data_IF_602283002911
#
_entry.id   IF_602283002911
#
_cell.length_a   1.000
_cell.length_b   1.000
_cell.length_c   1.000
_cell.angle_alpha   90.00
_cell.angle_beta   90.00
_cell.angle_gamma   90.00
#
_symmetry.space_group_name_H-M   'P 1'
#
loop_
_entity.id
_entity.type
_entity.pdbx_description
1 polymer ?
#
# COMPACT_ATOMS: atom_id res chain seq x y z
N UNK A 1 13.22 -10.46 7.06
CA UNK A 1 13.36 -10.14 5.25
C UNK A 1 12.42 -9.97 4.87
N UNK A 2 11.23 -8.97 5.12
CA UNK A 2 10.20 -7.90 4.48
C UNK A 2 11.06 -6.51 4.22
N UNK A 3 11.86 -6.40 4.62
CA UNK A 3 12.45 -4.85 5.19
C UNK A 3 13.41 -4.95 3.98
N UNK A 4 14.35 -5.94 3.53
CA UNK A 4 15.33 -5.60 2.62
C UNK A 4 14.56 -5.55 1.29
N UNK A 5 13.72 -5.99 1.49
CA UNK A 5 12.96 -5.84 -0.09
C UNK A 5 12.02 -4.46 -0.69
N UNK A 6 11.84 -3.47 0.72
CA UNK A 6 11.52 -2.54 0.73
C UNK A 6 12.50 -1.64 0.03
N UNK A 7 13.69 -1.97 0.91
CA UNK A 7 14.99 -1.13 0.53
C UNK A 7 15.83 -0.98 -0.64
N UNK A 8 15.17 -2.20 -1.41
CA UNK A 8 15.49 -2.43 -2.87
C UNK A 8 14.21 -2.27 -3.78
N UNK A 9 13.30 -1.62 -3.57
CA UNK A 9 12.30 -0.97 -4.43
C UNK A 9 12.19 0.39 -4.97
N UNK A 10 12.08 0.57 -6.25
CA UNK A 10 12.50 2.02 -6.92
C UNK A 10 11.13 2.52 -6.44
N UNK A 11 11.62 3.46 -5.52
CA UNK A 11 10.32 4.26 -5.15
C UNK A 11 8.79 4.71 -6.77
N UNK A 12 8.11 5.00 -7.09
CA UNK A 12 6.99 5.44 -7.78
C UNK A 12 7.51 6.47 -8.40
N UNK A 13 7.55 7.17 -9.10
CA UNK A 13 7.68 8.29 -10.29
C UNK A 13 7.45 7.98 -11.44
N UNK A 14 7.28 9.62 -12.77
CA UNK A 14 6.31 9.50 -13.33
C UNK A 14 6.55 8.63 -14.53
N UNK A 15 7.31 7.97 -14.75
CA UNK A 15 8.28 7.00 -15.82
C UNK A 15 8.24 5.32 -15.78
N UNK A 16 7.92 5.06 -14.31
CA UNK A 16 8.08 3.64 -13.69
C UNK A 16 6.61 2.74 -13.53
N UNK A 17 5.41 3.83 -13.57
CA UNK A 17 4.40 3.26 -12.94
C UNK A 17 4.07 1.77 -12.92
N UNK A 18 3.96 1.40 -14.59
CA UNK A 18 3.42 -0.01 -14.42
C UNK A 18 4.32 -0.75 -13.71
N UNK A 19 5.52 -0.75 -13.82
CA UNK A 19 6.81 -2.20 -13.60
C UNK A 19 6.65 -1.85 -11.33
N UNK A 20 6.30 -0.27 -11.03
CA UNK A 20 6.11 -0.30 -9.56
C UNK A 20 4.99 -0.50 -8.94
N UNK A 21 3.96 -1.00 -9.93
CA UNK A 21 2.70 -0.95 -9.51
C UNK A 21 2.39 -2.76 -9.71
N UNK A 22 2.89 -3.45 -10.40
CA UNK A 22 3.29 -4.76 -10.28
C UNK A 22 4.39 -5.23 -9.23
N UNK A 23 5.24 -4.54 -8.64
CA UNK A 23 6.80 -5.07 -7.78
C UNK A 23 5.40 -4.81 -6.23
N UNK A 24 4.77 -3.50 -6.11
CA UNK A 24 3.61 -3.21 -5.09
C UNK A 24 2.97 -4.67 -4.77
N UNK A 25 2.27 -4.70 -5.84
CA UNK A 25 1.14 -5.73 -5.59
C UNK A 25 1.53 -7.33 -5.15
N UNK A 26 2.84 -7.22 -5.81
CA UNK A 26 4.02 -8.78 -5.07
C UNK A 26 3.91 -8.52 -3.64
N UNK A 27 4.71 -6.98 -3.01
CA UNK A 27 4.90 -7.16 -2.11
C UNK A 27 4.26 -7.26 -0.87
N UNK A 28 2.59 -6.62 -1.68
CA UNK A 28 1.37 -6.77 -0.22
C UNK A 28 1.05 -8.12 -0.06
N UNK A 29 0.98 -9.09 -1.21
CA UNK A 29 0.60 -10.26 -1.36
C UNK A 29 1.88 -10.59 -0.60
N UNK A 30 3.15 -10.22 -0.19
CA UNK A 30 4.36 -11.36 0.24
C UNK A 30 3.79 -10.93 2.42
N UNK A 31 3.46 -9.51 1.92
CA UNK A 31 2.99 -8.95 3.61
C UNK A 31 1.64 -9.47 3.94
N UNK A 32 0.84 -10.14 3.30
CA UNK A 32 -0.78 -10.95 3.52
C UNK A 32 -1.42 -9.48 3.28
N UNK A 33 -1.25 -8.57 2.41
CA UNK A 33 -2.00 -6.98 2.82
C UNK A 33 -2.78 -6.52 1.66
N UNK A 34 -2.07 -7.37 0.58
CA UNK A 34 -3.62 -7.15 -0.67
C UNK A 34 -4.80 -7.44 -0.46
N UNK A 35 -5.11 -8.14 0.58
CA UNK A 35 -6.70 -7.86 0.61
C UNK A 35 -7.68 -6.97 1.20
N UNK A 36 -6.47 -5.42 1.50
CA UNK A 36 -7.08 -4.30 2.24
C UNK A 36 -7.23 -3.54 0.99
N UNK A 37 -6.15 -3.92 -0.32
CA UNK A 37 -6.45 -2.94 -1.42
C UNK A 37 -7.63 -3.57 -2.16
N UNK A 38 -7.42 -4.79 -2.45
CA UNK A 38 -8.38 -5.44 -3.57
C UNK A 38 -9.93 -5.36 -2.71
N UNK A 39 -10.26 -5.49 -1.51
CA UNK A 39 -11.51 -5.78 -0.84
C UNK A 39 -11.76 -4.75 -0.38
N UNK A 40 -13.41 -4.64 -0.32
CA UNK A 40 -13.90 -3.21 0.83
C UNK A 40 -13.63 -3.86 2.03
N UNK A 41 -13.48 -2.62 2.55
CA UNK A 41 -14.21 -2.60 4.28
C UNK A 41 -15.07 -3.65 4.57
N UNK A 42 -14.54 -4.46 5.30
CA UNK A 42 -16.14 -5.24 6.06
C UNK A 42 -16.80 -4.43 6.64
N UNK A 43 -18.11 -4.67 6.73
CA UNK A 43 -19.13 -3.72 7.32
C UNK A 43 -19.19 -4.36 9.00
N UNK A 44 -18.46 -5.49 9.48
CA UNK A 44 -18.41 -6.07 10.72
C UNK A 44 -17.66 -5.56 11.53
N UNK A 45 -18.25 -4.52 12.59
CA UNK A 45 -17.72 -3.53 13.59
C UNK A 45 -16.70 -5.06 13.83
N UNK A 46 -16.62 -6.27 14.49
CA UNK A 46 -16.03 -6.83 15.57
C UNK A 46 -14.52 -6.82 14.67
N UNK A 47 -14.59 -6.96 13.33
CA UNK A 47 -13.22 -7.08 13.11
C UNK A 47 -12.36 -6.03 12.65
N UNK A 48 -13.30 -4.58 12.74
CA UNK A 48 -13.01 -3.63 11.98
C UNK A 48 -11.66 -3.18 12.77
N UNK A 49 -11.20 -3.51 14.02
CA UNK A 49 -10.00 -2.39 14.44
C UNK A 49 -8.74 -3.42 13.61
N UNK A 50 -9.10 -4.47 13.19
CA UNK A 50 -8.00 -5.23 13.13
C UNK A 50 -7.77 -5.05 11.42
N UNK A 51 -8.23 -5.05 10.94
CA UNK A 51 -8.27 -4.82 9.91
C UNK A 51 -8.46 -3.47 9.35
N UNK A 52 -8.29 -2.02 9.88
CA UNK A 52 -8.10 -0.58 10.44
C UNK A 52 -6.38 -0.98 10.36
N UNK A 53 -6.14 -1.82 11.41
CA UNK A 53 -4.38 -2.05 11.15
C UNK A 53 -3.74 -2.26 10.37
N UNK A 54 -4.06 -3.04 9.55
CA UNK A 54 -3.49 -3.57 8.47
C UNK A 54 -3.68 -2.94 6.97
N UNK A 55 -4.81 -1.90 6.81
CA UNK A 55 -5.36 -1.45 5.84
C UNK A 55 -3.84 -0.05 6.16
N UNK A 56 -4.04 0.38 7.59
CA UNK A 56 -2.91 1.57 7.84
C UNK A 56 -1.57 0.99 7.18
N UNK A 57 -1.23 -0.31 7.42
CA UNK A 57 0.37 -0.91 7.25
C UNK A 57 0.47 -0.69 5.58
N UNK A 58 -0.93 -1.28 4.87
CA UNK A 58 -0.95 -1.45 4.10
C UNK A 58 -0.47 0.26 2.57
N UNK A 59 -1.22 1.56 3.41
CA UNK A 59 -1.34 2.60 3.10
C UNK A 59 0.54 2.96 3.37
N UNK A 60 0.40 2.67 4.66
CA UNK A 60 1.91 3.06 4.62
C UNK A 60 3.10 2.64 4.05
N UNK A 61 3.10 1.58 3.28
CA UNK A 61 3.77 0.89 2.70
C UNK A 61 3.75 1.63 1.29
N UNK A 62 2.52 1.38 0.92
CA UNK A 62 2.39 2.14 -0.67
C UNK A 62 3.00 3.63 -0.40
N UNK A 63 2.46 4.78 0.40
CA UNK A 63 3.16 6.00 0.60
C UNK A 63 4.49 5.86 0.75
N UNK A 64 5.28 5.47 1.47
CA UNK A 64 6.83 4.84 2.11
C UNK A 64 7.55 4.67 0.13
N UNK A 65 6.83 4.38 -0.45
CA UNK A 65 7.36 3.65 -1.66
C UNK A 65 7.28 4.51 -2.93
N UNK A 66 6.40 5.80 -2.59
CA UNK A 66 6.50 6.74 -3.33
C UNK A 66 7.53 7.74 -3.18
N UNK A 67 7.19 8.61 -4.45
CA UNK A 67 8.63 9.34 -4.85
C UNK A 67 7.99 10.81 -3.52
N UNK A 68 8.41 12.18 -2.70
CA UNK A 68 7.46 12.88 -2.48
C UNK A 68 6.61 13.74 -3.87
N UNK A 69 7.32 14.22 -5.13
CA UNK A 69 6.63 14.58 -5.59
C UNK A 69 5.40 14.23 -6.33
N UNK A 70 5.17 12.59 -5.94
CA UNK A 70 3.45 12.08 -6.52
C UNK A 70 2.98 12.12 -5.03
N UNK A 71 3.65 12.25 -3.71
CA UNK A 71 3.03 11.92 -2.45
C UNK A 71 1.83 13.23 -2.65
N UNK A 72 2.38 14.20 -3.02
CA UNK A 72 0.71 15.29 -2.85
C UNK A 72 -0.62 15.03 -3.52
N UNK A 73 -0.53 13.42 -4.57
CA UNK A 73 -1.56 13.15 -5.15
C UNK A 73 -2.50 12.27 -4.24
N UNK A 74 -2.00 11.56 -3.51
CA UNK A 74 -2.40 10.35 -2.84
C UNK A 74 -2.33 10.81 -1.08
N UNK A 75 -1.58 12.00 -0.69
CA UNK A 75 -1.69 12.13 0.70
C UNK A 75 -3.03 12.23 1.77
N UNK A 76 -4.15 12.86 0.59
CA UNK A 76 -5.71 13.00 1.41
C UNK A 76 -6.25 11.61 1.46
N UNK A 77 -6.06 10.68 0.79
CA UNK A 77 -6.82 9.05 0.71
C UNK A 77 -6.75 8.29 1.95
N UNK A 78 -7.42 8.46 2.64
CA UNK A 78 -7.54 7.74 4.11
C UNK A 78 -7.62 5.81 3.81
N UNK A 79 -7.97 5.38 3.10
CA UNK A 79 -8.03 3.59 2.62
C UNK A 79 -6.55 3.45 1.88
N UNK A 80 -5.64 2.19 1.93
CA UNK A 80 -4.97 1.70 1.14
C UNK A 80 -5.59 1.21 -0.19
N UNK A 81 -6.96 1.22 -0.19
CA UNK A 81 -7.41 0.73 -1.58
C UNK A 81 -7.63 2.57 -2.39
N UNK A 82 -7.54 3.87 -1.81
CA UNK A 82 -7.43 4.70 -2.58
C UNK A 82 -6.55 5.60 -2.18
N UNK A 83 -5.40 5.19 -1.97
CA UNK A 83 -4.41 5.91 -2.00
C UNK A 83 -3.50 4.67 -3.33
#
# INVERSE_FOLDING_TARGET
>A
MADLFRANTTKLNNDNYSVWKFKMELLLMKEDLWSQVSTNKPADTTAAASWQKRDDRARATIGLLVEDSQLIHIRKDTTAKAA
#
